data_IF_263168046385
#
_entry.id   IF_263168046385
#
_cell.length_a   1.000
_cell.length_b   1.000
_cell.length_c   1.000
_cell.angle_alpha   90.00
_cell.angle_beta   90.00
_cell.angle_gamma   90.00
#
_symmetry.space_group_name_H-M   'P 1'
#
loop_
_entity.id
_entity.type
_entity.pdbx_description
1 polymer ?
#
# COMPACT_ATOMS: atom_id res chain seq x y z
N UNK A 1 13.88 -24.01 4.25
CA UNK A 1 14.30 -22.87 5.01
C UNK A 1 12.94 -21.57 4.93
N UNK A 2 12.49 -21.80 6.32
CA UNK A 2 11.13 -21.36 5.88
C UNK A 2 10.87 -20.15 7.29
N UNK A 3 12.44 -19.96 7.67
CA UNK A 3 12.47 -19.02 8.84
C UNK A 3 12.90 -17.46 9.00
N UNK A 4 13.38 -16.93 7.76
CA UNK A 4 14.27 -16.13 7.56
C UNK A 4 13.60 -14.38 7.95
N UNK A 5 11.94 -14.04 7.73
CA UNK A 5 11.47 -13.28 8.36
C UNK A 5 10.51 -13.64 9.82
N UNK A 6 11.14 -14.72 10.06
CA UNK A 6 10.21 -15.45 11.61
C UNK A 6 11.60 -15.49 12.66
N UNK A 7 12.81 -15.12 12.08
CA UNK A 7 13.46 -15.69 13.31
C UNK A 7 13.79 -14.34 14.11
N UNK A 8 13.51 -14.43 15.66
CA UNK A 8 13.91 -12.97 16.39
C UNK A 8 15.46 -13.02 16.57
N UNK A 9 15.38 -11.02 16.67
CA UNK A 9 16.78 -10.93 16.68
C UNK A 9 16.55 -11.49 18.87
N UNK A 10 17.73 -11.97 18.59
CA UNK A 10 18.17 -12.81 20.38
C UNK A 10 17.57 -11.78 21.41
N UNK A 11 16.56 -12.35 21.98
CA UNK A 11 15.78 -11.87 22.95
C UNK A 11 15.12 -12.29 24.08
N UNK A 12 15.73 -13.54 24.85
CA UNK A 12 15.17 -14.40 25.45
C UNK A 12 13.93 -13.91 25.95
N UNK A 13 12.08 -14.94 25.66
CA UNK A 13 11.31 -14.51 26.04
C UNK A 13 11.25 -14.88 27.30
N UNK A 14 11.29 -13.88 28.28
CA UNK A 14 10.80 -14.43 29.70
C UNK A 14 9.00 -13.80 30.22
N UNK A 15 8.31 -15.46 29.98
CA UNK A 15 6.80 -15.65 30.57
C UNK A 15 6.59 -14.39 31.40
N UNK A 16 5.76 -13.57 31.13
CA UNK A 16 4.25 -13.10 32.12
C UNK A 16 3.81 -12.21 31.53
N UNK A 17 2.87 -13.06 30.47
CA UNK A 17 1.53 -12.24 29.80
C UNK A 17 0.70 -13.52 30.06
N UNK A 18 -0.10 -13.80 30.89
CA UNK A 18 -1.46 -14.32 30.59
C UNK A 18 -1.62 -14.68 29.30
N UNK A 19 -1.25 -15.74 28.28
CA UNK A 19 -1.90 -16.02 26.90
C UNK A 19 -3.02 -16.26 26.57
N UNK A 20 -3.45 -14.83 25.73
CA UNK A 20 -4.77 -14.56 25.30
C UNK A 20 -5.41 -16.02 24.39
N UNK A 21 -5.81 -16.51 25.36
CA UNK A 21 -7.36 -16.94 24.05
C UNK A 21 -7.37 -17.13 22.92
N UNK A 22 -6.90 -15.91 22.04
CA UNK A 22 -6.70 -15.74 20.77
C UNK A 22 -5.32 -16.41 19.58
N UNK A 23 -5.90 -17.38 19.35
CA UNK A 23 -4.76 -17.60 18.29
C UNK A 23 -4.61 -17.06 16.68
N UNK A 24 -3.83 -16.43 16.73
CA UNK A 24 -3.72 -15.40 15.36
C UNK A 24 -3.27 -15.53 14.15
N UNK A 25 -4.29 -16.63 13.26
CA UNK A 25 -3.47 -16.97 12.03
C UNK A 25 -3.76 -16.94 11.18
N UNK A 26 -2.52 -15.51 10.30
CA UNK A 26 -3.06 -14.83 9.67
C UNK A 26 -2.84 -15.20 8.28
N UNK A 27 -2.29 -16.44 8.30
CA UNK A 27 -2.04 -17.22 7.21
C UNK A 27 -3.62 -18.10 6.60
N UNK A 28 -4.57 -18.03 7.59
CA UNK A 28 -5.94 -18.62 7.51
C UNK A 28 -6.69 -18.40 6.14
N UNK A 29 -7.34 -18.75 5.56
CA UNK A 29 -7.58 -18.30 4.34
C UNK A 29 -9.59 -17.75 4.99
N UNK A 30 -9.32 -18.40 5.83
CA UNK A 30 -11.05 -17.45 6.55
C UNK A 30 -10.56 -16.17 7.28
N UNK A 31 -9.22 -16.28 7.88
CA UNK A 31 -8.84 -15.24 7.89
C UNK A 31 -8.46 -13.91 6.98
N UNK A 32 -7.75 -14.20 6.02
CA UNK A 32 -7.84 -13.97 5.06
C UNK A 32 -8.98 -13.03 4.05
N UNK A 33 -10.15 -13.92 4.12
CA UNK A 33 -11.03 -13.61 3.40
C UNK A 33 -12.14 -12.09 4.65
N UNK A 34 -11.52 -12.58 5.66
CA UNK A 34 -12.59 -11.93 6.47
C UNK A 34 -12.26 -11.60 7.86
N UNK A 35 -10.87 -10.94 7.90
CA UNK A 35 -9.96 -10.57 9.44
C UNK A 35 -10.74 -9.64 10.14
N UNK A 36 -11.82 -9.35 10.14
CA UNK A 36 -12.66 -7.88 11.50
C UNK A 36 -13.28 -8.57 12.30
N UNK A 37 -14.11 -10.16 11.77
CA UNK A 37 -14.86 -10.36 13.14
C UNK A 37 -13.39 -11.06 14.12
N UNK A 38 -12.40 -11.35 14.03
CA UNK A 38 -11.38 -11.79 14.98
C UNK A 38 -10.37 -10.07 15.22
N UNK A 39 -10.27 -9.26 14.61
CA UNK A 39 -9.72 -8.14 15.02
C UNK A 39 -11.11 -7.11 15.64
N UNK A 40 -12.15 -7.19 15.90
CA UNK A 40 -13.07 -7.10 16.64
C UNK A 40 -12.96 -7.55 18.20
N UNK A 41 -12.83 -8.87 18.09
CA UNK A 41 -12.55 -9.67 19.46
C UNK A 41 -10.81 -9.84 19.82
N UNK A 42 -9.79 -9.08 19.36
CA UNK A 42 -8.79 -8.79 19.67
C UNK A 42 -9.28 -7.48 20.89
N UNK A 43 -9.17 -6.44 19.47
CA UNK A 43 -9.43 -5.15 20.13
C UNK A 43 -10.28 -4.63 21.50
N UNK A 44 -11.04 -5.78 21.95
CA UNK A 44 -11.89 -6.50 22.72
C UNK A 44 -10.89 -6.76 23.85
N UNK A 45 -10.76 -8.00 23.55
CA UNK A 45 -9.82 -8.84 24.58
C UNK A 45 -8.40 -8.45 25.14
N UNK A 46 -7.61 -8.32 24.09
CA UNK A 46 -6.31 -7.61 24.07
C UNK A 46 -5.96 -6.90 23.47
N UNK A 47 -5.78 -5.69 23.13
CA UNK A 47 -5.84 -4.78 21.97
C UNK A 47 -4.69 -4.64 21.29
N UNK A 48 -3.68 -5.34 22.61
CA UNK A 48 -1.51 -5.25 22.40
C UNK A 48 -1.42 -6.63 22.09
N UNK A 49 -1.93 -7.23 21.51
CA UNK A 49 -1.61 -8.76 21.02
C UNK A 49 -0.02 -9.61 21.42
N UNK A 50 0.34 -10.35 21.55
CA UNK A 50 1.45 -10.99 21.61
C UNK A 50 1.16 -11.93 20.65
N UNK A 51 1.67 -12.24 19.72
CA UNK A 51 1.43 -13.59 18.51
C UNK A 51 2.91 -14.13 18.27
N UNK A 52 2.46 -15.35 19.00
CA UNK A 52 3.81 -16.46 19.48
C UNK A 52 4.07 -17.32 17.91
N UNK A 53 3.05 -16.96 16.93
CA UNK A 53 3.33 -17.50 15.91
C UNK A 53 4.11 -16.29 14.83
N UNK A 54 3.86 -14.99 14.88
CA UNK A 54 4.25 -14.15 14.15
C UNK A 54 6.06 -13.58 14.79
N UNK A 55 5.98 -14.01 16.30
CA UNK A 55 7.10 -13.77 17.46
C UNK A 55 6.67 -12.04 17.57
N UNK A 56 5.72 -11.86 17.58
CA UNK A 56 5.84 -9.83 17.11
C UNK A 56 4.22 -9.40 17.84
N UNK A 57 4.15 -7.87 18.05
CA UNK A 57 2.86 -7.21 18.77
C UNK A 57 1.98 -7.16 17.90
N UNK A 58 1.28 -7.31 18.01
CA UNK A 58 -0.56 -6.96 16.73
C UNK A 58 -1.07 -6.05 17.69
N UNK A 59 -1.36 -4.64 16.91
CA UNK A 59 -2.10 -3.62 17.32
C UNK A 59 -3.66 -3.53 16.35
N UNK A 60 -4.66 -3.51 17.38
CA UNK A 60 -5.56 -3.18 16.69
C UNK A 60 -6.67 -2.03 16.71
N UNK A 61 -6.58 -0.74 17.99
CA UNK A 61 -7.10 -0.01 18.39
C UNK A 61 -6.63 1.21 17.29
N UNK A 62 -7.14 1.78 17.03
CA UNK A 62 -7.02 3.12 16.49
C UNK A 62 -6.06 4.34 16.78
N UNK A 63 -6.27 4.78 18.47
CA UNK A 63 -5.61 5.44 19.30
C UNK A 63 -4.58 5.13 19.61
N UNK A 64 -4.12 3.83 19.66
CA UNK A 64 -2.64 2.93 20.64
C UNK A 64 -1.95 3.55 19.00
N UNK A 65 -2.81 3.03 17.70
CA UNK A 65 -1.51 2.94 16.37
C UNK A 65 -1.20 3.97 16.23
N UNK A 66 -2.27 5.30 16.09
CA UNK A 66 -2.30 6.10 16.07
C UNK A 66 -1.15 7.45 16.80
N UNK A 67 -0.84 6.66 18.03
CA UNK A 67 0.16 6.87 19.07
C UNK A 67 1.62 6.30 18.80
N UNK A 68 1.49 4.64 18.25
CA UNK A 68 2.77 4.83 17.64
C UNK A 68 2.84 5.39 16.58
N UNK A 69 2.60 5.83 16.11
CA UNK A 69 3.00 6.85 14.73
C UNK A 69 3.64 7.82 15.25
N UNK A 70 3.46 8.63 16.12
CA UNK A 70 3.60 9.70 16.77
C UNK A 70 5.02 9.62 17.15
N UNK A 71 5.56 8.17 17.72
CA UNK A 71 6.47 8.13 18.83
C UNK A 71 8.12 7.73 18.17
N UNK A 72 7.88 8.26 17.19
CA UNK A 72 9.44 7.59 16.04
C UNK A 72 10.82 7.42 16.91
N UNK A 73 10.84 8.04 18.56
CA UNK A 73 11.88 7.59 18.70
C UNK A 73 11.88 6.31 19.95
N UNK A 74 10.31 5.95 19.94
CA UNK A 74 10.13 4.39 20.57
C UNK A 74 10.29 3.80 19.17
N UNK A 75 9.81 3.60 18.50
CA UNK A 75 9.24 2.94 17.14
C UNK A 75 9.72 3.46 15.77
N UNK A 76 10.57 2.58 15.93
CA UNK A 76 11.74 2.60 14.42
C UNK A 76 10.77 2.12 13.35
N UNK A 77 10.61 2.79 12.37
CA UNK A 77 10.52 2.38 10.97
C UNK A 77 11.75 1.61 10.01
N UNK A 78 12.96 1.45 10.59
CA UNK A 78 14.48 0.91 9.83
C UNK A 78 13.98 -0.77 10.38
N UNK A 79 13.05 -1.12 9.66
CA UNK A 79 13.21 -2.89 9.56
C UNK A 79 14.12 -3.55 8.81
N UNK A 80 14.44 -3.34 8.00
CA UNK A 80 15.68 -3.49 6.88
C UNK A 80 16.98 -3.61 7.45
N UNK A 81 17.43 -2.87 8.19
CA UNK A 81 18.99 -3.08 8.91
C UNK A 81 19.68 -3.76 10.08
N UNK A 82 18.18 -4.48 10.64
CA UNK A 82 18.73 -5.62 11.69
C UNK A 82 18.77 -6.91 10.77
N UNK A 83 17.20 -6.65 9.76
CA UNK A 83 17.14 -8.27 8.97
C UNK A 83 18.44 -8.51 8.19
N UNK A 84 18.91 -7.43 7.62
CA UNK A 84 19.92 -7.77 6.96
C UNK A 84 21.27 -7.87 7.79
N UNK A 85 21.42 -7.57 8.70
CA UNK A 85 22.47 -7.93 9.57
C UNK A 85 22.26 -9.05 10.12
N UNK A 86 21.37 -9.82 9.85
CA UNK A 86 21.14 -11.05 10.14
C UNK A 86 21.45 -12.36 9.24
N UNK A 87 21.75 -11.91 8.16
CA UNK A 87 21.37 -12.78 6.68
C UNK A 87 23.19 -13.29 6.73
N UNK A 88 23.27 -14.79 6.78
CA UNK A 88 24.85 -15.01 6.54
C UNK A 88 25.32 -14.49 5.48
N UNK A 89 26.72 -14.31 5.44
CA UNK A 89 27.59 -13.52 4.22
C UNK A 89 27.50 -14.48 3.03
N UNK A 90 27.17 -15.50 2.81
CA UNK A 90 27.13 -16.39 1.64
C UNK A 90 25.39 -16.09 0.55
N UNK A 91 24.90 -15.68 1.16
CA UNK A 91 23.23 -15.26 1.35
C UNK A 91 23.14 -13.96 0.99
N UNK A 92 23.63 -13.00 2.01
CA UNK A 92 23.71 -11.84 1.94
C UNK A 92 24.87 -11.25 -0.32
N UNK A 93 25.53 -11.99 -0.11
CA UNK A 93 25.65 -11.91 -1.83
C UNK A 93 24.92 -12.24 -3.11
N UNK A 94 23.99 -13.11 -2.72
CA UNK A 94 22.84 -13.37 -3.47
C UNK A 94 21.60 -12.15 -3.37
N UNK A 95 21.41 -11.52 -2.60
CA UNK A 95 20.42 -10.11 -2.91
C UNK A 95 21.31 -9.06 -2.59
N UNK A 96 22.30 -8.85 -3.43
CA UNK A 96 22.76 -7.38 -3.14
C UNK A 96 22.23 -5.89 -3.60
N UNK A 97 21.73 -5.38 -4.74
CA UNK A 97 20.60 -5.02 -5.49
C UNK A 97 19.44 -4.44 -4.33
N UNK A 98 18.75 -5.51 -4.02
CA UNK A 98 17.95 -5.97 -3.04
C UNK A 98 18.14 -4.64 -1.88
N UNK A 99 19.71 -4.90 -1.21
CA UNK A 99 20.62 -4.55 -0.12
C UNK A 99 20.39 -3.22 -0.45
N UNK A 100 20.86 -3.06 -1.59
CA UNK A 100 21.30 -1.91 -2.05
C UNK A 100 20.49 -0.49 -1.82
N UNK A 101 19.63 -1.21 -3.18
CA UNK A 101 18.32 -0.39 -3.21
C UNK A 101 17.17 -0.02 -2.33
N UNK A 102 16.94 -1.19 -1.69
CA UNK A 102 15.78 -1.05 -0.88
C UNK A 102 16.15 -0.49 0.29
N UNK A 103 17.50 -0.28 0.88
CA UNK A 103 17.80 0.13 2.44
C UNK A 103 18.16 1.65 2.12
N UNK A 104 17.56 2.17 0.80
CA UNK A 104 17.76 3.62 0.66
C UNK A 104 16.25 4.26 0.59
N UNK A 105 15.17 3.39 0.20
CA UNK A 105 14.01 3.56 0.62
C UNK A 105 13.20 4.18 2.02
N UNK A 106 12.82 5.40 1.55
CA UNK A 106 12.54 6.46 2.71
C UNK A 106 11.41 5.80 3.62
N UNK A 107 10.53 4.97 3.09
CA UNK A 107 9.95 4.14 4.16
C UNK A 107 10.52 3.04 5.28
N UNK A 108 11.67 2.87 4.87
CA UNK A 108 12.57 1.93 5.84
C UNK A 108 13.54 3.26 6.46
N UNK A 109 13.59 4.08 6.93
CA UNK A 109 14.16 5.37 7.22
C UNK A 109 13.95 5.48 8.53
N UNK A 110 14.49 6.03 9.54
CA UNK A 110 14.25 6.75 10.52
C UNK A 110 15.05 8.54 10.25
N UNK A 111 14.27 8.79 11.38
CA UNK A 111 15.03 10.59 11.14
C UNK A 111 16.46 10.83 11.70
N UNK A 112 17.68 11.08 11.23
CA UNK A 112 17.20 12.37 9.99
C UNK A 112 17.69 12.13 8.56
N UNK A 113 17.83 9.93 8.28
CA UNK A 113 17.84 10.47 6.93
C UNK A 113 16.50 10.32 5.79
N UNK A 114 15.46 9.76 6.83
CA UNK A 114 13.84 10.19 6.42
C UNK A 114 13.48 11.72 6.46
N UNK A 115 13.98 12.15 7.30
CA UNK A 115 13.52 13.55 7.31
C UNK A 115 14.04 14.56 5.84
N UNK A 116 15.21 14.12 5.53
CA UNK A 116 15.86 14.51 4.39
C UNK A 116 14.86 14.12 3.01
N UNK A 117 14.98 12.80 3.32
CA UNK A 117 14.87 12.22 1.83
C UNK A 117 13.73 12.92 1.29
N UNK A 118 12.34 12.96 2.52
CA UNK A 118 11.53 12.90 2.26
C UNK A 118 11.03 14.43 2.29
N UNK A 119 11.98 15.52 2.61
CA UNK A 119 12.00 17.06 2.18
C UNK A 119 12.06 17.12 0.66
N UNK A 120 13.29 16.17 0.44
CA UNK A 120 13.50 16.69 -1.32
C UNK A 120 12.47 15.75 -1.79
N UNK A 121 12.43 14.76 -1.97
CA UNK A 121 11.02 14.25 -2.58
C UNK A 121 9.28 15.18 -2.49
N UNK A 122 9.55 15.64 -0.97
CA UNK A 122 7.99 16.41 -1.36
C UNK A 122 8.41 17.50 -2.24
N UNK A 123 9.51 18.07 -2.66
CA UNK A 123 9.27 19.12 -3.41
C UNK A 123 8.61 19.01 -4.53
N UNK A 124 8.89 18.07 -5.24
CA UNK A 124 8.57 17.91 -6.64
C UNK A 124 7.34 16.74 -6.32
N UNK A 125 7.03 16.30 -5.37
CA UNK A 125 5.63 15.12 -4.90
C UNK A 125 4.69 15.62 -4.38
N UNK A 126 3.64 17.24 -4.34
CA UNK A 126 2.99 17.60 -3.58
C UNK A 126 1.54 17.64 -4.05
N UNK A 127 0.67 18.37 -3.52
CA UNK A 127 -0.60 18.23 -4.16
C UNK A 127 -0.84 18.69 -5.64
N UNK A 128 -0.46 19.87 -5.37
CA UNK A 128 -0.87 20.52 -7.10
C UNK A 128 -0.32 19.77 -8.05
N UNK A 129 1.13 19.24 -8.27
CA UNK A 129 1.57 18.50 -9.24
C UNK A 129 0.57 17.12 -9.03
N UNK A 130 0.07 16.31 -8.20
CA UNK A 130 -0.73 15.47 -8.55
C UNK A 130 -2.19 15.82 -8.87
N UNK A 131 -2.69 16.93 -8.92
CA UNK A 131 -3.68 17.08 -9.13
C UNK A 131 -3.76 17.58 -10.44
N UNK A 132 -2.70 18.09 -10.93
CA UNK A 132 -2.58 18.48 -12.36
C UNK A 132 -2.26 17.03 -13.34
N UNK A 133 -1.81 15.88 -12.81
CA UNK A 133 -2.30 14.76 -13.58
C UNK A 133 -3.72 14.15 -13.75
N UNK A 134 -4.47 14.93 -13.28
CA UNK A 134 -6.38 14.31 -13.77
C UNK A 134 -6.48 14.27 -14.57
N UNK A 135 -6.21 15.29 -16.03
CA UNK A 135 -6.24 14.53 -17.34
C UNK A 135 -5.77 13.45 -17.61
N UNK A 136 -4.27 13.53 -17.35
CA UNK A 136 -3.43 12.16 -17.59
C UNK A 136 -4.23 10.67 -16.99
N UNK A 137 -4.67 11.07 -15.63
CA UNK A 137 -5.83 9.39 -15.16
C UNK A 137 -7.18 9.12 -15.86
N UNK A 138 -7.41 10.39 -16.18
CA UNK A 138 -8.53 10.41 -16.84
C UNK A 138 -8.57 9.98 -18.45
N UNK A 139 -7.72 10.20 -19.34
CA UNK A 139 -7.61 9.70 -20.46
C UNK A 139 -6.95 8.49 -19.70
N UNK A 140 -6.23 7.81 -19.30
CA UNK A 140 -5.84 6.47 -19.31
C UNK A 140 -7.19 5.15 -19.03
N UNK A 141 -7.89 6.02 -17.82
CA UNK A 141 -9.26 5.47 -17.41
C UNK A 141 -10.06 5.11 -18.31
N UNK A 142 -10.57 6.39 -19.44
CA UNK A 142 -11.01 5.77 -20.32
C UNK A 142 -10.29 4.82 -21.46
N UNK A 143 -9.19 5.11 -21.66
CA UNK A 143 -8.59 4.02 -22.75
C UNK A 143 -8.79 2.90 -22.01
N UNK A 144 -8.46 2.71 -20.87
CA UNK A 144 -8.68 1.27 -20.16
C UNK A 144 -9.86 0.22 -20.55
N UNK A 145 -11.21 1.58 -20.11
CA UNK A 145 -12.98 1.04 -20.39
C UNK A 145 -12.89 0.88 -21.77
N UNK A 146 -12.41 1.77 -22.57
CA UNK A 146 -12.34 1.50 -24.27
C UNK A 146 -12.38 -0.34 -24.76
N UNK A 147 -11.39 -0.62 -24.26
CA UNK A 147 -10.43 -2.06 -24.11
C UNK A 147 -11.33 -2.79 -23.51
N UNK A 148 -12.14 -2.66 -22.81
CA UNK A 148 -12.42 -3.77 -22.39
C UNK A 148 -13.70 -3.73 -23.57
N UNK A 149 -14.08 -2.92 -23.94
CA UNK A 149 -14.96 -2.92 -25.37
C UNK A 149 -16.23 -3.85 -25.37
N UNK A 150 -16.45 -4.73 -25.77
CA UNK A 150 -18.46 -5.22 -25.67
C UNK A 150 -18.12 -6.65 -24.33
N UNK A 151 -17.16 -6.78 -23.89
CA UNK A 151 -17.05 -7.67 -23.14
C UNK A 151 -18.37 -7.67 -21.73
N UNK A 152 -19.20 -8.40 -21.58
CA UNK A 152 -19.88 -8.11 -20.51
C UNK A 152 -19.36 -9.10 -19.25
N UNK A 153 -18.37 -10.02 -19.42
CA UNK A 153 -17.66 -10.47 -18.27
C UNK A 153 -16.09 -10.15 -18.56
N UNK A 154 -15.47 -10.36 -17.48
CA UNK A 154 -14.29 -10.02 -17.50
C UNK A 154 -13.37 -10.24 -16.14
N UNK A 155 -11.90 -10.29 -15.89
CA UNK A 155 -11.10 -10.10 -14.40
C UNK A 155 -11.11 -8.70 -14.35
N UNK A 156 -11.72 -7.73 -13.23
CA UNK A 156 -11.65 -6.79 -13.33
C UNK A 156 -9.73 -5.90 -12.93
N UNK A 157 -9.64 -7.05 -11.97
CA UNK A 157 -7.99 -6.73 -11.61
C UNK A 157 -7.12 -6.60 -12.75
N UNK A 158 -6.91 -7.60 -13.63
CA UNK A 158 -6.31 -7.55 -14.98
C UNK A 158 -6.38 -6.47 -16.25
N UNK A 159 -7.81 -6.24 -15.85
CA UNK A 159 -8.06 -5.47 -17.13
C UNK A 159 -8.49 -4.09 -17.15
N UNK A 160 -8.57 -3.61 -15.34
CA UNK A 160 -8.21 -2.12 -15.11
C UNK A 160 -7.60 -1.41 -13.98
N UNK A 161 -8.17 -2.53 -12.83
CA UNK A 161 -7.27 -2.11 -11.52
C UNK A 161 -5.82 -2.26 -11.96
N UNK A 162 -5.54 -2.99 -11.69
CA UNK A 162 -4.07 -3.64 -11.70
C UNK A 162 -3.13 -2.38 -12.86
N UNK A 163 -4.08 -2.50 -14.37
CA UNK A 163 -3.03 -1.39 -15.32
C UNK A 163 -3.18 0.04 -14.75
N UNK A 164 -4.59 0.27 -14.42
CA UNK A 164 -4.63 1.82 -14.14
C UNK A 164 -3.23 2.94 -13.44
N UNK A 165 -3.34 2.25 -12.29
CA UNK A 165 -2.45 2.94 -11.35
C UNK A 165 -0.69 2.55 -11.88
N UNK A 166 -0.34 1.57 -12.01
CA UNK A 166 0.58 1.01 -13.40
C UNK A 166 1.14 2.28 -14.33
N UNK A 167 0.18 2.49 -15.09
CA UNK A 167 0.34 3.63 -16.44
C UNK A 167 0.21 4.57 -15.78
N UNK A 168 -0.43 5.41 -14.42
CA UNK A 168 -0.59 6.63 -14.22
C UNK A 168 1.20 7.18 -13.30
N UNK A 169 1.42 5.84 -12.59
CA UNK A 169 3.18 6.02 -12.31
C UNK A 169 3.45 6.26 -13.07
N UNK A 170 4.03 4.96 -14.36
CA UNK A 170 4.67 4.90 -15.20
C UNK A 170 4.52 6.55 -16.11
N UNK A 171 3.46 7.11 -16.74
CA UNK A 171 3.56 8.56 -17.11
C UNK A 171 4.00 9.70 -16.40
N UNK A 172 3.90 9.92 -14.74
CA UNK A 172 4.26 11.07 -13.93
C UNK A 172 5.44 10.48 -14.04
N UNK A 173 6.17 8.85 -14.46
CA UNK A 173 7.51 9.06 -14.58
C UNK A 173 8.35 9.37 -15.81
N UNK A 174 7.73 10.05 -16.60
CA UNK A 174 7.92 9.78 -18.08
C UNK A 174 8.40 8.62 -18.43
N UNK A 175 7.97 7.11 -18.37
CA UNK A 175 8.42 5.50 -18.57
C UNK A 175 7.58 5.63 -19.89
N UNK A 176 7.82 5.15 -20.75
CA UNK A 176 7.39 4.78 -22.14
C UNK A 176 5.67 3.89 -21.82
N UNK A 177 4.71 4.03 -22.53
CA UNK A 177 3.65 3.00 -21.67
C UNK A 177 3.46 1.24 -22.33
N UNK A 178 4.41 1.45 -23.73
CA UNK A 178 5.03 0.28 -23.86
C UNK A 178 5.81 -0.66 -23.28
N UNK A 179 6.23 -0.55 -22.18
CA UNK A 179 6.96 -0.93 -21.33
C UNK A 179 6.42 -1.33 -20.23
N UNK A 180 5.19 -1.61 -19.85
CA UNK A 180 3.94 -1.64 -19.08
C UNK A 180 4.33 -3.15 -19.01
N UNK A 181 4.47 -4.44 -19.22
CA UNK A 181 4.14 -5.93 -19.21
C UNK A 181 5.15 -6.29 -18.82
N UNK A 182 6.98 -5.20 -18.73
CA UNK A 182 7.91 -5.25 -18.18
C UNK A 182 7.58 -4.76 -16.68
N UNK A 183 7.35 -3.43 -16.52
CA UNK A 183 7.76 -2.69 -15.80
C UNK A 183 6.86 -3.19 -14.56
N UNK A 184 5.37 -3.65 -14.85
CA UNK A 184 4.69 -4.72 -13.79
C UNK A 184 5.20 -5.55 -13.83
N UNK A 185 6.06 -6.97 -13.77
CA UNK A 185 6.56 -8.10 -13.96
C UNK A 185 7.56 -7.97 -13.30
N UNK A 186 8.00 -6.71 -13.70
CA UNK A 186 9.40 -6.36 -11.96
C UNK A 186 9.20 -6.29 -10.93
N UNK A 187 7.73 -5.05 -10.72
CA UNK A 187 7.33 -4.67 -9.47
C UNK A 187 6.60 -5.83 -8.94
N UNK A 188 5.62 -7.04 -9.53
CA UNK A 188 5.36 -8.12 -8.58
C UNK A 188 6.51 -8.67 -8.74
N UNK A 189 7.64 -9.20 -9.18
CA UNK A 189 8.60 -10.09 -8.55
C UNK A 189 9.44 -9.07 -7.10
N UNK A 190 9.34 -7.84 -7.28
CA UNK A 190 10.03 -7.01 -6.34
C UNK A 190 9.24 -7.26 -5.02
N UNK A 191 7.39 -7.34 -5.17
CA UNK A 191 6.46 -7.38 -4.13
C UNK A 191 6.89 -8.72 -3.33
N UNK A 192 7.60 -9.93 -3.71
CA UNK A 192 7.74 -11.16 -3.02
C UNK A 192 8.52 -11.00 -2.29
N UNK A 193 9.73 -10.17 -2.36
CA UNK A 193 10.12 -9.87 -1.25
C UNK A 193 9.56 -9.27 -0.37
N UNK A 194 8.98 -8.08 -0.41
CA UNK A 194 8.15 -6.94 0.67
C UNK A 194 7.02 -7.39 1.10
N UNK A 195 6.13 -8.05 0.65
CA UNK A 195 4.80 -8.75 0.83
C UNK A 195 4.78 -9.76 1.76
N UNK A 196 6.02 -10.64 1.51
CA UNK A 196 5.96 -11.65 2.07
C UNK A 196 5.01 -12.94 2.40
N UNK A 197 5.21 -13.52 0.71
CA UNK A 197 4.19 -14.50 0.66
C UNK A 197 5.45 -15.37 1.06
N UNK A 198 5.20 -16.10 2.18
CA UNK A 198 5.68 -16.98 2.99
C UNK A 198 6.47 -18.28 2.45
N UNK A 199 6.05 -18.46 1.43
CA UNK A 199 6.41 -19.88 0.42
C UNK A 199 7.07 -20.41 -0.42
N UNK A 200 8.20 -19.29 -0.84
CA UNK A 200 8.87 -19.75 -2.50
C UNK A 200 10.09 -19.35 -1.37
N UNK A 201 11.03 -20.31 -1.75
CA UNK A 201 12.54 -20.35 -1.57
C UNK A 201 13.53 -19.94 -2.46
N UNK A 202 13.28 -19.65 -3.89
CA UNK A 202 13.43 -18.72 -4.86
C UNK A 202 13.13 -16.97 -5.24
N UNK A 203 12.18 -17.14 -3.83
CA UNK A 203 11.54 -15.78 -4.18
C UNK A 203 12.65 -14.47 -3.72
N UNK A 204 13.56 -14.93 -3.30
CA UNK A 204 14.99 -13.78 -3.20
C UNK A 204 15.83 -13.40 -4.63
N UNK A 205 16.00 -15.10 -4.94
CA UNK A 205 16.87 -14.65 -6.44
C UNK A 205 16.19 -13.81 -7.81
N UNK A 206 14.86 -14.23 -7.76
CA UNK A 206 13.53 -13.59 -8.76
C UNK A 206 13.52 -12.38 -7.90
N UNK A 207 13.51 -11.63 -7.01
CA UNK A 207 13.41 -10.43 -6.37
C UNK A 207 14.88 -9.67 -6.66
N UNK A 208 15.21 -10.35 -6.73
CA UNK A 208 17.06 -9.86 -6.65
C UNK A 208 17.36 -9.47 -8.34
N UNK A 209 16.75 -10.50 -9.23
CA UNK A 209 17.03 -10.26 -10.74
C UNK A 209 16.15 -9.62 -11.28
N UNK A 210 14.78 -8.70 -10.60
CA UNK A 210 13.72 -8.00 -10.89
C UNK A 210 14.00 -6.55 -10.44
N UNK A 211 15.39 -6.55 -9.09
CA UNK A 211 15.42 -5.41 -8.57
C UNK A 211 16.55 -4.79 -9.55
N UNK A 212 17.71 -5.69 -9.49
CA UNK A 212 18.66 -5.45 -10.71
C UNK A 212 18.45 -4.98 -12.13
N UNK A 213 16.92 -5.56 -12.69
CA UNK A 213 16.65 -5.05 -13.52
C UNK A 213 16.07 -3.88 -13.91
N UNK A 214 15.55 -3.47 -13.04
CA UNK A 214 14.73 -2.34 -12.92
C UNK A 214 15.37 -1.40 -12.30
N UNK A 215 16.28 -1.35 -11.68
CA UNK A 215 17.77 -0.29 -11.29
C UNK A 215 18.61 -0.47 -12.85
N UNK A 216 19.30 -1.24 -13.32
CA UNK A 216 19.25 -0.71 -14.69
C UNK A 216 18.71 -0.07 -15.71
N UNK A 217 16.97 -0.03 -15.78
CA UNK A 217 16.18 0.84 -16.51
C UNK A 217 16.37 1.72 -16.23
N UNK A 218 15.93 2.34 -14.62
CA UNK A 218 15.88 3.64 -14.53
C UNK A 218 17.38 4.39 -14.57
N UNK A 219 18.60 3.43 -14.72
CA UNK A 219 19.75 4.24 -14.41
C UNK A 219 19.87 4.93 -16.32
N UNK A 220 19.31 3.81 -17.10
CA UNK A 220 19.24 3.95 -18.26
C UNK A 220 18.69 5.51 -18.42
N UNK A 221 17.10 5.41 -18.10
CA UNK A 221 16.45 6.52 -18.38
C UNK A 221 16.68 7.97 -17.37
N UNK A 222 17.81 7.94 -16.31
CA UNK A 222 17.79 8.76 -15.65
C UNK A 222 19.28 9.59 -16.60
N UNK A 223 20.19 8.55 -17.15
CA UNK A 223 21.59 9.00 -17.70
C UNK A 223 20.04 9.98 -19.12
N UNK A 224 19.47 9.24 -19.85
CA UNK A 224 18.83 10.32 -20.66
C UNK A 224 18.53 11.59 -20.49
N UNK A 225 17.66 11.79 -18.99
CA UNK A 225 17.31 13.50 -18.67
C UNK A 225 17.96 13.93 -17.99
N UNK A 226 19.40 13.20 -18.10
CA UNK A 226 20.31 14.32 -17.84
C UNK A 226 20.95 15.11 -18.48
N UNK A 227 20.91 14.11 -20.41
CA UNK A 227 21.12 14.99 -21.40
C UNK A 227 19.87 15.65 -22.12
N UNK A 228 18.91 15.08 -22.09
CA UNK A 228 17.29 15.77 -22.04
C UNK A 228 16.01 15.25 -21.60
N UNK A 229 16.47 16.71 -20.36
CA UNK A 229 15.33 16.97 -19.81
C UNK A 229 13.43 16.70 -20.68
N UNK A 230 13.08 16.49 -20.29
CA UNK A 230 11.56 16.46 -20.34
C UNK A 230 10.20 16.99 -19.41
N UNK A 231 9.08 17.11 -19.26
CA UNK A 231 8.25 17.58 -18.47
C UNK A 231 7.92 16.29 -17.67
N UNK A 232 8.35 15.73 -16.78
CA UNK A 232 8.18 14.37 -16.42
C UNK A 232 9.25 14.84 -14.94
N UNK A 233 8.26 14.31 -13.93
CA UNK A 233 8.68 13.73 -12.42
C UNK A 233 10.44 13.33 -12.11
N UNK A 234 10.87 12.33 -13.26
CA UNK A 234 12.12 11.89 -12.85
C UNK A 234 13.19 12.94 -13.37
N UNK A 235 12.67 13.91 -14.52
CA UNK A 235 13.81 15.41 -14.33
C UNK A 235 13.42 16.16 -13.74
N UNK A 236 12.66 16.18 -13.02
CA UNK A 236 12.57 17.17 -11.74
C UNK A 236 13.24 16.12 -10.91
N UNK A 237 13.34 15.06 -10.45
CA UNK A 237 14.48 14.31 -9.35
C UNK A 237 15.46 14.34 -9.49
N UNK A 238 15.98 14.61 -10.99
CA UNK A 238 17.16 14.31 -11.99
C UNK A 238 18.02 15.80 -11.20
N UNK A 239 16.82 16.96 -11.37
CA UNK A 239 17.70 18.16 -11.52
C UNK A 239 17.25 18.64 -10.03
N UNK A 240 16.58 17.98 -9.23
CA UNK A 240 16.72 18.79 -7.44
C UNK A 240 17.72 18.90 -7.01
N UNK A 241 17.61 20.22 -6.49
CA UNK A 241 18.83 20.84 -5.43
C UNK A 241 18.29 21.39 -5.00
N UNK A 242 18.20 21.16 -3.06
CA UNK A 242 17.96 22.06 -2.20
C UNK A 242 18.85 22.38 -0.89
N UNK A 243 19.77 23.90 -1.58
CA UNK A 243 21.06 24.44 -0.88
C UNK A 243 21.87 23.53 -0.92
N UNK A 244 22.01 22.96 -1.85
CA UNK A 244 23.58 22.21 -1.92
C UNK A 244 23.02 20.68 -1.90
N UNK A 245 22.12 20.22 -1.29
CA UNK A 245 21.50 18.70 -0.95
C UNK A 245 20.47 18.12 -2.48
N UNK A 246 21.62 17.05 -2.65
CA UNK A 246 20.57 16.43 -3.66
C UNK A 246 20.69 15.03 -3.81
N UNK A 247 19.71 14.64 -4.60
CA UNK A 247 19.56 12.60 -4.05
C UNK A 247 20.96 11.97 -5.11
N UNK A 248 21.51 11.17 -4.00
CA UNK A 248 22.93 10.75 -5.46
C UNK A 248 22.08 9.62 -6.32
N UNK A 249 23.00 8.71 -7.10
CA UNK A 249 22.06 8.18 -8.00
C UNK A 249 21.55 6.69 -7.22
N UNK A 250 22.13 6.55 -6.54
CA UNK A 250 21.33 5.36 -6.18
C UNK A 250 20.18 5.53 -5.36
N UNK A 251 20.29 6.62 -4.84
CA UNK A 251 19.28 7.29 -4.45
C UNK A 251 17.85 7.90 -5.11
N UNK A 252 18.27 7.92 -6.12
CA UNK A 252 17.46 8.18 -7.42
C UNK A 252 16.83 7.24 -7.86
N UNK A 253 17.61 6.40 -7.96
CA UNK A 253 17.12 5.13 -8.80
C UNK A 253 16.68 4.37 -7.99
N UNK A 254 16.79 4.48 -6.39
CA UNK A 254 16.31 3.56 -5.50
C UNK A 254 14.74 4.77 -5.19
N UNK A 255 14.45 5.45 -5.48
CA UNK A 255 13.15 6.49 -4.86
C UNK A 255 12.43 6.23 -6.17
N UNK A 256 13.00 5.78 -7.74
CA UNK A 256 12.05 5.73 -8.60
C UNK A 256 11.54 4.05 -8.76
N UNK A 257 12.32 3.55 -8.47
CA UNK A 257 12.12 1.52 -7.99
C UNK A 257 11.07 2.13 -7.12
N UNK A 258 10.87 2.82 -5.60
CA UNK A 258 10.27 3.30 -4.87
C UNK A 258 8.58 3.50 -5.24
N UNK A 259 8.56 4.54 -6.01
CA UNK A 259 7.87 5.38 -6.40
C UNK A 259 6.44 4.30 -7.51
N UNK A 260 7.52 3.74 -8.07
CA UNK A 260 6.91 2.56 -8.79
C UNK A 260 6.13 1.60 -8.23
N UNK A 261 6.86 1.38 -7.81
CA UNK A 261 6.38 -0.25 -6.96
C UNK A 261 5.17 0.34 -5.69
N UNK A 262 5.31 1.35 -4.90
CA UNK A 262 4.04 1.85 -3.77
C UNK A 262 3.01 2.24 -4.45
N UNK A 263 3.06 3.14 -5.90
CA UNK A 263 2.03 3.55 -6.60
C UNK A 263 1.35 2.73 -7.06
N UNK A 264 1.85 1.13 -7.58
CA UNK A 264 1.31 0.52 -8.40
C UNK A 264 0.28 -0.21 -7.49
N UNK A 265 0.85 -1.17 -6.85
CA UNK A 265 0.09 -2.16 -5.96
C UNK A 265 -0.80 -1.69 -5.30
N UNK A 266 -0.28 -1.00 -4.22
CA UNK A 266 -0.96 -0.39 -2.91
C UNK A 266 -2.66 0.16 -3.65
N UNK A 267 -2.87 1.28 -4.99
CA UNK A 267 -3.36 1.65 -5.53
C UNK A 267 -4.45 0.47 -6.65
N UNK A 268 -3.68 -0.25 -7.42
CA UNK A 268 -4.42 -1.79 -7.50
C UNK A 268 -5.29 -2.15 -6.36
N UNK A 269 -4.63 -2.65 -5.19
CA UNK A 269 -5.86 -3.41 -4.29
C UNK A 269 -6.98 -2.40 -3.49
N UNK A 270 -6.48 -0.89 -3.68
CA UNK A 270 -7.44 -0.16 -3.44
C UNK A 270 -9.17 0.44 -4.21
N UNK A 271 -8.69 -0.05 -5.71
CA UNK A 271 -9.56 -0.23 -6.97
C UNK A 271 -10.86 -1.47 -6.40
N UNK A 272 -9.84 -2.45 -6.79
CA UNK A 272 -10.20 -3.69 -6.68
C UNK A 272 -10.95 -3.70 -5.25
N UNK A 273 -10.64 -3.82 -3.95
CA UNK A 273 -11.01 -3.52 -2.83
C UNK A 273 -12.73 -3.00 -2.69
N UNK A 274 -12.71 -2.15 -2.93
CA UNK A 274 -13.24 -0.45 -3.35
C UNK A 274 -14.59 -0.92 -4.26
N UNK A 275 -14.48 -1.62 -5.48
CA UNK A 275 -15.10 -2.62 -6.54
C UNK A 275 -15.70 -3.38 -5.98
N UNK A 276 -15.14 -4.43 -5.10
CA UNK A 276 -16.08 -5.08 -4.17
C UNK A 276 -17.21 -5.28 -3.56
N UNK A 277 -16.41 -4.04 -2.51
CA UNK A 277 -16.90 -3.61 -1.54
C UNK A 277 -18.41 -3.22 -2.03
N UNK A 278 -18.49 -2.34 -3.16
CA UNK A 278 -19.55 -1.28 -3.83
C UNK A 278 -20.46 -2.94 -4.60
N UNK A 279 -19.95 -3.89 -4.97
CA UNK A 279 -20.48 -4.86 -5.40
C UNK A 279 -21.41 -5.73 -3.99
N UNK A 280 -21.03 -5.84 -2.97
CA UNK A 280 -21.51 -6.07 -1.80
C UNK A 280 -22.77 -5.15 -1.27
N UNK A 281 -22.47 -3.72 -1.51
CA UNK A 281 -23.18 -2.73 -1.21
C UNK A 281 -23.92 -2.53 -2.58
N UNK A 282 -24.82 -3.03 -2.93
CA UNK A 282 -25.42 -2.28 -4.62
C UNK A 282 -26.12 -0.71 -4.12
N UNK A 283 -26.77 -0.48 -2.99
CA UNK A 283 -27.56 0.81 -2.77
C UNK A 283 -26.33 1.89 -3.05
N UNK A 284 -25.82 1.52 -2.35
CA UNK A 284 -24.34 2.45 -1.99
C UNK A 284 -23.33 2.39 -3.86
N UNK A 285 -23.47 1.49 -4.91
CA UNK A 285 -22.93 1.39 -5.69
C UNK A 285 -23.82 2.38 -6.74
N UNK A 286 -25.00 2.31 -6.79
CA UNK A 286 -26.33 2.90 -7.46
C UNK A 286 -26.06 4.58 -6.82
N UNK A 287 -25.88 4.87 -5.47
CA UNK A 287 -25.86 6.14 -4.95
C UNK A 287 -24.70 6.85 -5.62
N UNK A 288 -23.43 5.98 -5.97
CA UNK A 288 -22.45 6.40 -6.32
C UNK A 288 -22.41 6.58 -7.68
N UNK A 289 -22.91 6.28 -8.57
CA UNK A 289 -23.38 5.98 -10.33
C UNK A 289 -24.47 7.62 -10.46
N UNK A 290 -25.47 7.46 -9.59
CA UNK A 290 -26.40 8.21 -9.30
C UNK A 290 -25.72 9.53 -9.40
N UNK A 291 -24.95 9.79 -8.44
CA UNK A 291 -24.57 11.10 -8.00
C UNK A 291 -23.45 12.05 -8.37
N UNK A 292 -22.64 10.90 -9.07
CA UNK A 292 -21.36 11.27 -10.10
C UNK A 292 -21.84 11.12 -11.69
N UNK A 293 -22.55 10.87 -12.31
CA UNK A 293 -23.03 11.43 -13.48
C UNK A 293 -23.33 12.57 -13.99
N UNK A 294 -23.17 13.39 -13.28
CA UNK A 294 -23.41 14.60 -13.61
C UNK A 294 -21.60 15.19 -13.27
N UNK A 295 -20.50 14.73 -14.17
CA UNK A 295 -19.43 15.22 -13.75
C UNK A 295 -18.88 17.09 -13.21
N UNK A 296 -19.48 17.50 -13.40
CA UNK A 296 -19.24 18.97 -13.96
C UNK A 296 -19.81 19.70 -12.34
N UNK A 297 -20.61 19.13 -11.62
CA UNK A 297 -20.88 20.08 -10.75
C UNK A 297 -19.75 19.92 -9.28
N UNK A 298 -19.77 20.96 -8.59
CA UNK A 298 -18.75 20.64 -7.47
C UNK A 298 -19.25 19.85 -6.53
N UNK A 299 -20.55 19.81 -6.44
CA UNK A 299 -21.27 19.08 -5.17
C UNK A 299 -20.78 17.15 -5.74
N UNK A 300 -20.70 17.16 -6.49
CA UNK A 300 -20.61 15.41 -6.89
C UNK A 300 -19.13 15.20 -7.03
N UNK A 301 -18.18 16.52 -7.69
CA UNK A 301 -16.44 16.23 -7.30
C UNK A 301 -16.19 16.31 -5.64
N UNK A 302 -17.24 16.67 -4.70
CA UNK A 302 -16.83 16.61 -3.04
C UNK A 302 -17.41 14.74 -2.69
N UNK A 303 -18.69 14.60 -3.63
CA UNK A 303 -19.43 13.28 -2.99
C UNK A 303 -18.47 12.49 -3.45
N UNK A 304 -17.56 12.39 -4.40
CA UNK A 304 -16.63 11.37 -5.51
C UNK A 304 -15.46 11.51 -4.38
N UNK A 305 -14.70 12.59 -3.91
CA UNK A 305 -13.94 12.29 -2.74
C UNK A 305 -14.32 12.28 -1.71
N UNK A 306 -15.44 12.15 -1.35
CA UNK A 306 -16.02 11.30 0.72
C UNK A 306 -16.17 9.94 0.24
N UNK A 307 -16.81 9.67 -1.01
CA UNK A 307 -17.20 8.00 -1.02
C UNK A 307 -15.59 7.58 -1.59
N UNK A 308 -14.38 7.89 -2.19
CA UNK A 308 -13.27 7.57 -1.67
C UNK A 308 -12.31 7.28 -0.33
N UNK A 309 -12.87 8.18 0.60
CA UNK A 309 -12.34 8.23 1.71
C UNK A 309 -12.61 7.25 2.74
N UNK A 310 -14.33 6.81 2.41
CA UNK A 310 -15.08 5.62 3.09
C UNK A 310 -14.71 4.51 2.01
N UNK A 311 -14.47 4.28 1.30
CA UNK A 311 -14.07 3.07 0.56
C UNK A 311 -12.66 2.66 1.22
N UNK A 312 -11.44 3.65 1.21
CA UNK A 312 -10.39 3.34 2.09
C UNK A 312 -10.64 2.96 3.37
N UNK A 313 -10.81 3.56 3.94
CA UNK A 313 -11.75 3.41 5.23
C UNK A 313 -12.06 1.53 5.55
N UNK A 314 -13.17 1.56 4.58
CA UNK A 314 -13.29 0.55 4.78
C UNK A 314 -13.35 -1.42 4.27
N UNK A 315 -12.77 -1.36 3.28
CA UNK A 315 -11.57 -2.23 3.13
C UNK A 315 -10.33 -1.43 2.15
N UNK A 316 -9.47 -0.83 3.10
CA UNK A 316 -8.22 -0.28 2.32
C UNK A 316 -7.12 -1.24 2.40
N UNK A 317 -6.04 -0.88 0.98
CA UNK A 317 -5.28 -1.96 0.57
C UNK A 317 -4.49 -2.04 1.04
N UNK A 318 -3.90 -1.55 2.27
CA UNK A 318 -3.12 -1.73 3.51
C UNK A 318 -3.31 -2.28 4.64
N UNK A 319 -3.35 -3.68 5.02
CA UNK A 319 -3.43 -4.52 6.03
C UNK A 319 -3.04 -4.25 7.39
N UNK A 320 -1.77 -3.68 6.98
CA UNK A 320 -0.62 -3.69 8.33
C UNK A 320 0.78 -2.57 8.13
N UNK A 321 1.02 -1.46 8.61
CA UNK A 321 2.12 -1.17 8.83
C UNK A 321 3.06 -1.46 9.92
N UNK A 322 4.68 -1.84 9.53
CA UNK A 322 5.24 -2.56 10.84
C UNK A 322 6.41 -1.30 11.53
N UNK A 323 6.35 -2.07 12.89
CA UNK A 323 7.55 -0.87 13.43
C UNK A 323 8.77 -1.71 14.23
N UNK A 324 9.66 -1.57 14.69
CA UNK A 324 10.52 -1.86 15.43
C UNK A 324 10.80 -1.40 16.63
N UNK A 325 10.85 -2.15 17.71
CA UNK A 325 10.52 -1.16 18.84
C UNK A 325 12.10 -0.63 19.59
N UNK A 326 12.06 0.36 19.29
CA UNK A 326 13.73 0.91 19.51
C UNK A 326 14.02 1.51 21.00
N UNK A 327 13.40 1.49 22.02
CA UNK A 327 13.23 1.42 23.01
C UNK A 327 12.41 0.80 23.67
N UNK A 328 12.50 -0.03 25.01
CA UNK A 328 11.88 -0.44 25.60
C UNK A 328 10.52 0.41 26.21
N UNK A 329 9.03 0.18 26.60
CA UNK A 329 8.85 0.79 26.90
C UNK A 329 7.47 0.29 27.28
N UNK A 330 6.22 0.50 27.72
CA UNK A 330 4.85 0.10 28.01
C UNK A 330 4.07 0.43 26.98
N UNK A 331 3.19 -0.29 26.40
CA UNK A 331 2.14 0.00 26.01
C UNK A 331 0.24 -0.93 26.72
N UNK A 332 -0.48 -0.16 27.27
CA UNK A 332 -1.47 -0.80 27.86
C UNK A 332 -0.96 -2.09 28.71
N UNK A 333 0.11 -1.54 29.75
CA UNK A 333 0.59 -2.47 30.72
C UNK A 333 0.84 -3.58 29.98
N UNK A 334 0.97 -4.05 28.73
CA UNK A 334 2.47 -4.63 28.46
C UNK A 334 3.29 -4.22 27.89
N UNK A 335 4.55 -4.75 28.41
CA UNK A 335 5.70 -4.05 28.56
C UNK A 335 6.66 -4.86 26.65
N UNK A 336 6.64 -3.77 25.57
CA UNK A 336 7.18 -3.84 24.38
C UNK A 336 9.02 -3.98 24.64
N UNK A 337 9.71 -4.54 23.94
CA UNK A 337 10.85 -4.48 24.46
C UNK A 337 12.31 -4.40 22.97
N UNK A 338 13.10 -3.30 23.54
CA UNK A 338 13.47 -2.93 22.22
C UNK A 338 13.87 -4.52 21.49
N UNK A 339 13.84 -4.22 20.32
CA UNK A 339 14.00 -5.56 19.12
C UNK A 339 12.88 -6.19 18.44
N UNK A 340 11.63 -5.54 19.45
CA UNK A 340 10.79 -6.65 19.01
C UNK A 340 9.81 -5.95 18.07
N UNK A 341 9.05 -6.49 17.24
CA UNK A 341 8.36 -6.30 16.04
C UNK A 341 6.91 -5.94 16.63
N UNK A 342 6.12 -4.83 15.68
CA UNK A 342 5.05 -4.33 16.06
C UNK A 342 4.10 -4.08 14.57
N UNK A 343 3.21 -5.08 14.86
CA UNK A 343 2.09 -5.09 13.19
C UNK A 343 0.84 -3.75 13.98
N UNK A 344 0.97 -2.91 12.88
CA UNK A 344 -0.07 -1.98 13.54
C UNK A 344 -1.39 -2.23 12.37
N UNK A 345 -2.17 -3.06 12.65
CA UNK A 345 -3.77 -3.41 11.70
C UNK A 345 -4.19 -2.61 11.58
N UNK A 346 -4.34 -1.80 10.16
CA UNK A 346 -4.55 -0.44 9.61
C UNK A 346 -6.04 -0.94 9.60
N UNK A 347 -6.45 -2.05 8.85
CA UNK A 347 -7.53 -2.65 8.76
C UNK A 347 -8.96 -2.27 9.89
N UNK A 348 -7.62 -3.09 10.93
CA UNK A 348 -8.14 -2.80 12.12
C UNK A 348 -9.03 -1.71 12.83
N UNK A 349 -8.20 -0.96 12.62
CA UNK A 349 -8.16 0.54 13.21
C UNK A 349 -9.27 1.05 12.49
N UNK A 350 -9.05 1.54 11.42
CA UNK A 350 -10.31 1.89 10.34
C UNK A 350 -11.42 1.09 10.51
N UNK A 351 -11.96 0.41 11.18
CA UNK A 351 -12.94 -0.31 12.24
C UNK A 351 -13.31 -0.26 13.68
N UNK A 352 -12.49 0.19 14.01
CA UNK A 352 -12.64 0.75 15.71
C UNK A 352 -13.90 1.41 16.31
N UNK A 353 -15.03 1.09 16.62
CA UNK A 353 -15.96 1.54 17.09
C UNK A 353 -15.65 2.75 18.17
N UNK A 354 -14.81 2.96 18.62
CA UNK A 354 -14.11 4.05 19.45
C UNK A 354 -13.44 5.18 18.37
N UNK A 355 -13.87 4.90 17.17
CA UNK A 355 -13.46 6.19 15.93
C UNK A 355 -14.31 6.39 15.48
N UNK A 356 -15.19 5.00 14.82
CA UNK A 356 -16.18 5.51 13.85
C UNK A 356 -17.94 4.43 14.77
N UNK A 357 -18.88 5.41 14.11
CA UNK A 357 -20.21 5.00 14.70
C UNK A 357 -20.13 3.56 13.53
N UNK A 358 -20.85 2.96 14.04
CA UNK A 358 -21.18 1.32 13.17
C UNK A 358 -20.38 1.04 11.90
N UNK A 359 -18.98 0.94 12.59
CA UNK A 359 -17.83 0.87 11.66
C UNK A 359 -17.63 -0.43 10.44
N UNK A 360 -18.63 -1.14 10.57
CA UNK A 360 -18.53 -2.40 9.71
C UNK A 360 -19.63 -2.32 8.42
N UNK A 361 -20.30 -0.76 8.59
CA UNK A 361 -21.35 -0.66 7.43
C UNK A 361 -20.61 0.33 6.19
N UNK A 362 -20.32 0.18 5.12
CA UNK A 362 -20.00 1.12 4.31
C UNK A 362 -21.04 1.56 4.03
N UNK A 363 -20.94 3.51 4.02
CA UNK A 363 -21.88 4.58 3.97
C UNK A 363 -20.78 5.53 3.20
N UNK A 364 -21.03 5.83 1.86
CA UNK A 364 -20.50 6.83 1.27
C UNK A 364 -20.91 8.17 1.55
N UNK A 365 -21.84 8.43 2.42
CA UNK A 365 -22.31 9.91 3.21
C UNK A 365 -21.38 9.96 4.39
N UNK A 366 -20.46 9.02 4.78
CA UNK A 366 -20.10 9.09 6.43
C UNK A 366 -19.14 10.71 6.63
N UNK A 367 -19.19 11.15 7.30
CA UNK A 367 -18.61 12.44 7.55
C UNK A 367 -17.71 12.05 9.13
N UNK A 368 -16.48 12.55 9.13
CA UNK A 368 -16.11 12.16 10.71
C UNK A 368 -14.76 12.10 10.50
N UNK A 369 -14.19 11.03 11.21
CA UNK A 369 -13.16 11.06 11.51
C UNK A 369 -11.90 10.13 10.30
N UNK A 370 -10.83 10.81 10.65
CA UNK A 370 -9.65 10.39 9.06
C UNK A 370 -9.19 8.78 9.52
N UNK A 371 -9.21 8.22 8.26
CA UNK A 371 -8.79 6.83 8.79
C UNK A 371 -7.36 6.78 8.36
N UNK A 372 -6.96 5.65 8.83
CA UNK A 372 -5.21 5.32 9.17
C UNK A 372 -4.71 4.53 7.80
N UNK A 373 -5.55 4.46 7.09
CA UNK A 373 -5.12 3.68 5.74
C UNK A 373 -3.45 3.83 4.98
N UNK A 374 -3.56 5.71 4.81
CA UNK A 374 -2.34 6.15 4.74
C UNK A 374 -1.49 6.15 5.63
N UNK A 375 -1.49 5.58 6.84
CA UNK A 375 -0.55 6.13 8.17
C UNK A 375 -0.71 7.09 8.84
N UNK A 376 0.04 7.38 9.64
CA UNK A 376 0.34 8.63 10.60
C UNK A 376 1.44 9.06 11.04
N UNK A 377 1.43 10.46 11.00
CA UNK A 377 2.76 11.38 11.86
C UNK A 377 3.55 11.25 10.18
N UNK A 378 4.83 11.01 10.78
CA UNK A 378 6.45 11.12 9.98
C UNK A 378 5.79 10.62 8.60
N UNK A 379 6.04 9.17 8.93
CA UNK A 379 5.74 8.38 7.67
C UNK A 379 4.25 8.10 6.81
N UNK A 380 3.57 9.29 7.02
CA UNK A 380 2.10 9.45 6.27
C UNK A 380 2.51 9.22 5.03
N UNK A 381 1.60 8.45 3.81
CA UNK A 381 2.23 8.13 2.85
C UNK A 381 2.40 9.07 1.92
N UNK A 382 3.29 9.32 1.39
CA UNK A 382 3.70 10.78 0.12
C UNK A 382 2.70 10.33 -1.17
N UNK A 383 2.19 9.33 -1.43
CA UNK A 383 1.38 9.44 -2.64
C UNK A 383 -0.03 9.41 -2.22
N UNK A 384 -0.61 9.86 -1.30
CA UNK A 384 -2.16 10.11 -0.80
C UNK A 384 -2.89 10.56 -1.77
N UNK A 385 -2.30 11.70 -2.10
CA UNK A 385 -2.96 12.98 -2.97
C UNK A 385 -3.00 12.20 -4.38
N UNK A 386 -2.31 10.74 -4.98
CA UNK A 386 -2.32 10.78 -6.35
C UNK A 386 -3.39 9.29 -6.04
N UNK A 387 -2.97 8.83 -5.14
CA UNK A 387 -3.77 7.24 -5.08
C UNK A 387 -5.58 7.84 -5.13
N UNK A 388 -5.67 8.98 -3.66
CA UNK A 388 -6.98 9.49 -4.14
C UNK A 388 -7.78 9.66 -5.14
N UNK A 389 -7.15 10.77 -6.23
CA UNK A 389 -7.21 11.51 -7.57
C UNK A 389 -7.70 9.98 -8.40
N UNK A 390 -7.13 8.88 -8.06
CA UNK A 390 -7.32 7.65 -9.10
C UNK A 390 -8.73 7.10 -8.89
N UNK A 391 -8.70 7.01 -7.30
CA UNK A 391 -9.96 6.70 -7.01
C UNK A 391 -11.11 7.48 -7.30
N UNK A 392 -11.13 8.83 -6.73
CA UNK A 392 -12.25 9.61 -7.76
C UNK A 392 -12.20 9.57 -9.07
N UNK A 393 -11.46 9.23 -10.00
CA UNK A 393 -11.59 9.35 -11.29
C UNK A 393 -12.44 7.54 -11.97
N UNK A 394 -11.38 6.94 -11.58
CA UNK A 394 -11.42 5.11 -11.47
C UNK A 394 -13.20 4.87 -11.52
N UNK A 395 -13.73 4.96 -10.64
CA UNK A 395 -14.90 4.61 -9.77
C UNK A 395 -15.95 5.40 -10.51
N UNK A 396 -16.23 6.66 -10.79
CA UNK A 396 -17.29 7.35 -11.47
C UNK A 396 -17.09 7.05 -12.95
N UNK A 397 -15.92 6.99 -13.79
CA UNK A 397 -15.71 6.28 -15.04
C UNK A 397 -16.21 5.08 -15.31
N UNK A 398 -15.88 4.21 -14.50
CA UNK A 398 -16.56 2.66 -14.72
C UNK A 398 -17.97 2.83 -14.37
N UNK A 399 -18.93 3.68 -13.09
CA UNK A 399 -20.31 3.62 -13.55
C UNK A 399 -20.87 4.22 -14.21
N UNK A 400 -20.49 5.49 -14.90
CA UNK A 400 -20.69 5.66 -16.04
C UNK A 400 -21.35 4.80 -16.99
N UNK A 401 -19.91 3.78 -17.50
CA UNK A 401 -19.90 3.19 -18.36
C UNK A 401 -20.77 2.15 -17.65
N UNK A 402 -20.86 1.70 -17.27
CA UNK A 402 -21.36 0.04 -16.61
C UNK A 402 -23.19 0.72 -15.45
N UNK A 403 -24.13 0.62 -16.11
CA UNK A 403 -24.96 0.11 -15.11
C UNK A 403 -24.93 -0.05 -13.96
N UNK A 404 -24.58 -1.23 -13.72
CA UNK A 404 -23.82 -2.25 -12.47
C UNK A 404 -22.88 -3.18 -13.21
N UNK A 405 -22.15 -3.25 -12.17
CA UNK A 405 -20.98 -3.85 -11.68
C UNK A 405 -21.48 -5.57 -10.79
N UNK A 406 -20.92 -6.78 -11.27
CA UNK A 406 -21.48 -7.54 -9.88
C UNK A 406 -20.26 -8.65 -9.86
N UNK A 407 -19.78 -9.17 -8.96
CA UNK A 407 -18.90 -10.38 -8.73
C UNK A 407 -19.74 -11.60 -9.23
N UNK A 408 -19.05 -12.28 -10.17
CA UNK A 408 -19.44 -13.98 -10.61
C UNK A 408 -18.35 -14.76 -10.16
N UNK A 409 -18.90 -16.16 -10.02
CA UNK A 409 -17.85 -17.05 -9.51
C UNK A 409 -17.80 -17.32 -7.71
N UNK A 410 -16.53 -17.63 -7.09
CA UNK A 410 -16.81 -17.82 -5.49
C UNK A 410 -16.15 -16.86 -5.82
N UNK A 411 -15.98 -16.72 -4.08
CA UNK A 411 -15.25 -15.36 -3.09
C UNK A 411 -14.31 -15.19 -3.57
N UNK A 412 -13.36 -14.18 -3.84
CA UNK A 412 -12.04 -14.00 -4.11
C UNK A 412 -10.71 -14.41 -3.48
N UNK A 413 -9.98 -14.92 -3.89
CA UNK A 413 -8.74 -15.44 -3.11
C UNK A 413 -7.98 -14.33 -2.67
N UNK A 414 -7.90 -14.14 -1.35
CA UNK A 414 -6.90 -12.96 -1.29
C UNK A 414 -5.48 -13.56 -0.95
N UNK A 415 -4.25 -12.20 -1.10
CA UNK A 415 -3.11 -12.88 -0.97
C UNK A 415 -2.72 -12.47 0.28
N UNK A 416 -1.62 -13.47 0.43
CA UNK A 416 -1.34 -14.02 1.66
C UNK A 416 -0.38 -13.25 2.24
N UNK A 417 -0.62 -11.87 2.45
CA UNK A 417 0.09 -10.75 2.93
C UNK A 417 -0.61 -10.02 4.32
N UNK A 418 0.44 -9.65 5.06
CA UNK A 418 -0.23 -8.94 6.07
C UNK A 418 0.28 -7.44 6.42
N UNK A 419 0.82 -6.89 5.30
CA UNK A 419 1.22 -5.53 4.69
C UNK A 419 0.28 -5.55 3.66
N UNK A 420 -0.19 -6.04 2.94
CA UNK A 420 -1.00 -5.91 1.75
C UNK A 420 -2.68 -6.54 1.34
N UNK A 421 -3.77 -5.79 1.40
CA UNK A 421 -4.72 -6.56 1.59
C UNK A 421 -5.21 -6.36 -0.17
N UNK A 422 -5.21 -7.33 -0.73
CA UNK A 422 -5.67 -7.53 -2.11
C UNK A 422 -6.54 -8.63 -2.43
N UNK A 423 -6.44 -8.69 -4.07
CA UNK A 423 -7.25 -10.21 -4.18
C UNK A 423 -6.04 -10.85 -5.77
N UNK A 424 -5.84 -11.44 -6.11
CA UNK A 424 -5.65 -12.66 -6.97
C UNK A 424 -5.99 -12.23 -8.64
N UNK A 425 -7.40 -11.92 -8.60
CA UNK A 425 -8.60 -12.15 -9.32
C UNK A 425 -9.35 -11.56 -8.82
N UNK A 426 -10.71 -10.77 -9.38
CA UNK A 426 -11.77 -10.39 -9.19
C UNK A 426 -12.85 -10.22 -10.94
N UNK A 427 -13.32 -11.61 -10.95
CA UNK A 427 -14.61 -11.78 -11.66
C UNK A 427 -15.35 -10.97 -11.63
N UNK A 428 -15.90 -10.26 -13.04
CA UNK A 428 -17.00 -9.73 -12.55
C UNK A 428 -17.79 -9.25 -14.38
N UNK A 429 -19.50 -9.27 -13.70
CA UNK A 429 -20.48 -9.20 -14.53
C UNK A 429 -20.81 -7.92 -14.65
N UNK A 430 -20.83 -7.23 -15.93
CA UNK A 430 -21.40 -5.77 -15.99
C UNK A 430 -22.44 -6.02 -16.84
N UNK A 431 -23.21 -5.18 -16.58
CA UNK A 431 -24.40 -4.18 -17.63
C UNK A 431 -24.17 -2.54 -17.86
N UNK A 432 -24.38 -2.54 -19.10
CA UNK A 432 -23.69 -1.54 -20.07
C UNK A 432 -25.19 -0.07 -19.50
N UNK A 433 -24.55 1.35 -19.12
CA UNK A 433 -25.90 2.22 -18.33
C UNK A 433 -26.60 2.54 -20.12
#
# INVERSE_FOLDING_TARGET
MSAILSEPLHGGATANAAQSAIDYRPEDPAILANPFPLFDRMRMEDPVHWSPRLKSWVLTRYDDIKRVCLEPARMSSDRLRPFFASIPSEEAKKIGDIMRYLSLWMVFKDAPEHTRLRRLTGKVFHNKSMQAMRPQVDDIAQWLIGRIGDKTEFDFISEFAGPLPCLVIMAMLGVPREDLAQVKRMSDQIALFIGSSRTSSEKYGTAEAATHEMAEYFRHHITLRRTAPRDDLMTELVQLNDNGDTLSDDELIATCILLLFAGHETTTNHIANGMLSLTRFPNEQQKLRVRTSTANQPANAKFAAAAVEELLRYDGPSGAQVRIVAQTHELRGKQLKEGERVFMMLNAANRDPEAYAQPNVLDLDRDGTAHLTFGFGLHICLGFPLARLEGQVAFPALLKRFASVETIGPEPKWINSLVFRGMNALPVRVRRA
#
